data_IF_481648894369
#
_entry.id   IF_481648894369
#
_cell.length_a   1.000
_cell.length_b   1.000
_cell.length_c   1.000
_cell.angle_alpha   90.00
_cell.angle_beta   90.00
_cell.angle_gamma   90.00
#
_symmetry.space_group_name_H-M   'P 1'
#
loop_
_entity.id
_entity.type
_entity.pdbx_description
1 polymer ?
#
# COMPACT_ATOMS: atom_id res chain seq x y z
N UNK A 1 18.01 1.34 -6.98
CA UNK A 1 16.72 0.74 -6.47
C UNK A 1 15.94 1.69 -5.74
N UNK A 2 14.78 1.60 -6.60
CA UNK A 2 13.83 2.62 -6.45
C UNK A 2 12.90 2.41 -5.19
N UNK A 3 12.11 3.55 -4.65
CA UNK A 3 11.27 3.32 -3.26
C UNK A 3 9.75 3.67 -3.61
N UNK A 4 9.55 2.62 -3.74
CA UNK A 4 7.58 2.45 -4.27
C UNK A 4 6.83 2.69 -3.56
N UNK A 5 6.98 2.05 -1.60
CA UNK A 5 6.30 2.16 -0.84
C UNK A 5 6.98 2.59 0.43
N UNK A 6 6.39 3.52 1.81
CA UNK A 6 7.01 3.83 2.91
C UNK A 6 5.52 3.55 4.10
N UNK A 7 6.37 3.44 5.11
CA UNK A 7 5.54 3.40 6.37
C UNK A 7 6.01 4.09 7.28
N UNK A 8 5.34 4.95 7.81
CA UNK A 8 5.96 5.73 9.26
C UNK A 8 6.05 4.68 10.11
N UNK A 9 6.90 4.89 11.12
CA UNK A 9 7.29 4.09 12.27
C UNK A 9 6.80 4.47 13.15
N UNK A 10 6.18 6.09 13.83
CA UNK A 10 5.54 6.08 14.85
C UNK A 10 3.99 6.46 14.61
N UNK A 11 3.71 6.78 13.02
CA UNK A 11 2.33 6.62 12.97
C UNK A 11 1.89 5.50 12.43
N UNK A 12 0.49 5.39 12.04
CA UNK A 12 -0.52 4.22 11.26
C UNK A 12 -0.30 4.84 9.90
N UNK A 13 0.54 5.34 9.40
CA UNK A 13 0.60 6.26 7.65
C UNK A 13 1.79 5.26 6.82
N UNK A 14 0.97 4.93 6.00
CA UNK A 14 1.65 4.28 4.65
C UNK A 14 1.16 5.11 3.23
N UNK A 15 2.00 5.16 2.85
CA UNK A 15 2.09 5.49 1.06
C UNK A 15 2.64 4.54 0.57
N UNK A 16 2.43 4.30 -0.90
CA UNK A 16 2.29 3.78 -2.05
C UNK A 16 2.28 4.71 -2.59
N UNK A 17 3.41 4.21 -4.35
CA UNK A 17 3.18 4.94 -5.70
C UNK A 17 2.62 4.92 -6.63
N UNK A 18 1.83 4.09 -6.46
CA UNK A 18 1.31 3.10 -7.43
C UNK A 18 -0.40 3.02 -7.04
N UNK A 19 -1.01 2.51 -7.75
CA UNK A 19 -2.63 2.47 -7.43
C UNK A 19 -3.22 1.26 -7.04
N UNK A 20 -2.78 0.68 -5.81
CA UNK A 20 -3.58 -0.39 -5.06
C UNK A 20 -5.05 -0.56 -5.45
N UNK A 21 -5.87 0.41 -5.81
CA UNK A 21 -7.53 0.42 -6.31
C UNK A 21 -7.55 -0.01 -7.53
N UNK A 22 -7.03 -0.05 -8.72
CA UNK A 22 -6.85 -0.52 -10.22
C UNK A 22 -6.83 -1.75 -10.42
N UNK A 23 -7.89 -2.24 -11.26
CA UNK A 23 -8.43 -3.52 -11.56
C UNK A 23 -7.21 -3.94 -12.19
N UNK A 24 -6.16 -3.01 -12.45
CA UNK A 24 -4.51 -3.20 -13.44
C UNK A 24 -3.65 -3.94 -12.20
N UNK A 25 -4.07 -3.58 -11.01
CA UNK A 25 -3.47 -3.80 -9.72
C UNK A 25 -3.65 -5.42 -9.14
N UNK A 26 -3.19 -6.89 -10.12
CA UNK A 26 -3.86 -7.68 -9.12
C UNK A 26 -3.81 -8.36 -7.76
N UNK A 27 -2.85 -7.85 -7.03
CA UNK A 27 -3.12 -7.96 -5.65
C UNK A 27 -3.42 -6.46 -4.96
N UNK A 28 -4.02 -5.78 -5.45
CA UNK A 28 -4.37 -4.23 -5.35
C UNK A 28 -5.83 -4.67 -3.82
N UNK A 29 -6.46 -5.70 -3.67
CA UNK A 29 -7.42 -5.65 -3.15
C UNK A 29 -6.99 -6.09 -1.41
N UNK A 30 -5.91 -7.26 -2.05
CA UNK A 30 -4.71 -8.01 -1.16
C UNK A 30 -4.31 -6.80 -0.06
N UNK A 31 -3.88 -6.11 -1.17
CA UNK A 31 -3.31 -4.70 -0.20
C UNK A 31 -3.91 -4.13 0.29
N UNK A 32 -4.80 -3.77 -0.14
CA UNK A 32 -6.43 -2.64 0.83
C UNK A 32 -6.73 -3.60 2.16
N UNK A 33 -7.44 -4.24 1.94
CA UNK A 33 -7.20 -5.65 2.62
C UNK A 33 -6.20 -5.74 4.24
N UNK A 34 -4.99 -5.68 3.65
CA UNK A 34 -3.75 -5.69 5.25
C UNK A 34 -3.50 -4.25 5.02
N UNK A 35 -4.22 -3.22 4.22
CA UNK A 35 -4.00 -1.64 5.45
C UNK A 35 -4.94 -1.38 6.65
N UNK A 36 -5.89 -2.06 5.89
CA UNK A 36 -7.36 -2.41 7.14
C UNK A 36 -6.98 -2.92 8.25
N UNK A 37 -6.38 -3.88 8.03
CA UNK A 37 -6.02 -4.95 9.19
C UNK A 37 -5.03 -4.39 10.22
N UNK A 38 -3.68 -3.47 9.90
CA UNK A 38 -2.58 -2.98 10.20
C UNK A 38 -2.82 -2.01 11.61
#
# INVERSE_FOLDING_TARGET
QFIMAIQHINFDVQGVQFHPESVLTPLGEKILNNWLKS
#
